data_IF_516720906749
#
_entry.id   IF_516720906749
#
_cell.length_a   1.000
_cell.length_b   1.000
_cell.length_c   1.000
_cell.angle_alpha   90.00
_cell.angle_beta   90.00
_cell.angle_gamma   90.00
#
_symmetry.space_group_name_H-M   'P 1'
#
loop_
_entity.id
_entity.type
_entity.pdbx_description
1 polymer ?
#
# COMPACT_ATOMS: atom_id res chain seq x y z
N UNK A 1 -55.75 -44.52 -64.32
CA UNK A 1 -54.19 -44.29 -64.10
C UNK A 1 -53.93 -43.26 -63.71
N UNK A 2 -53.19 -43.55 -62.45
CA UNK A 2 -52.16 -42.58 -61.97
C UNK A 2 -51.28 -42.16 -62.67
N UNK A 3 -50.80 -40.55 -62.81
CA UNK A 3 -49.71 -40.30 -61.36
C UNK A 3 -49.89 -38.99 -60.62
N UNK A 4 -49.41 -39.16 -59.43
CA UNK A 4 -49.39 -38.13 -58.37
C UNK A 4 -48.62 -37.24 -58.80
N UNK A 5 -48.52 -36.08 -58.86
CA UNK A 5 -47.56 -34.94 -58.70
C UNK A 5 -47.33 -34.87 -57.22
N UNK A 6 -45.85 -34.85 -56.74
CA UNK A 6 -45.05 -34.56 -55.72
C UNK A 6 -45.12 -33.09 -55.55
N UNK A 7 -46.20 -32.34 -54.47
CA UNK A 7 -45.55 -30.65 -54.85
C UNK A 7 -45.13 -30.63 -53.08
N UNK A 8 -43.65 -30.34 -53.30
CA UNK A 8 -42.79 -29.90 -52.27
C UNK A 8 -42.80 -28.67 -51.93
N UNK A 9 -43.32 -28.93 -50.45
CA UNK A 9 -43.27 -27.61 -48.91
C UNK A 9 -42.65 -26.13 -49.57
N UNK A 10 -43.93 -25.17 -49.42
CA UNK A 10 -44.14 -23.92 -49.36
C UNK A 10 -42.89 -23.38 -48.11
N UNK A 11 -42.73 -22.27 -48.69
CA UNK A 11 -41.57 -21.26 -47.74
C UNK A 11 -41.98 -21.10 -46.68
N UNK A 12 -40.93 -20.97 -45.58
CA UNK A 12 -40.82 -20.42 -44.42
C UNK A 12 -39.83 -19.41 -44.20
N UNK A 13 -39.50 -18.23 -44.64
CA UNK A 13 -38.53 -17.17 -44.50
C UNK A 13 -38.14 -17.36 -43.36
N UNK A 14 -36.73 -17.99 -42.96
CA UNK A 14 -36.00 -17.50 -41.79
C UNK A 14 -35.40 -16.48 -41.48
N UNK A 15 -36.33 -15.45 -40.79
CA UNK A 15 -35.94 -14.69 -39.94
C UNK A 15 -34.85 -14.48 -39.48
N UNK A 16 -33.97 -13.74 -39.67
CA UNK A 16 -32.82 -13.43 -38.73
C UNK A 16 -32.73 -13.53 -37.38
N UNK A 17 -32.17 -14.10 -36.43
CA UNK A 17 -32.12 -14.96 -35.03
C UNK A 17 -31.46 -12.93 -34.80
N UNK A 18 -32.15 -11.87 -34.34
CA UNK A 18 -31.49 -11.00 -33.83
C UNK A 18 -31.29 -11.26 -32.30
N UNK A 19 -29.72 -10.95 -32.59
CA UNK A 19 -28.73 -10.53 -31.14
C UNK A 19 -29.01 -10.78 -29.88
N UNK A 20 -29.73 -11.47 -29.55
CA UNK A 20 -29.38 -11.31 -28.28
C UNK A 20 -28.18 -11.09 -27.21
N UNK A 21 -27.83 -9.84 -27.22
CA UNK A 21 -26.45 -8.99 -26.72
C UNK A 21 -26.80 -9.75 -25.41
N UNK A 22 -25.81 -10.62 -24.91
CA UNK A 22 -25.72 -10.73 -23.53
C UNK A 22 -25.03 -9.74 -23.11
N UNK A 23 -26.52 -9.46 -21.77
CA UNK A 23 -26.06 -8.60 -20.62
C UNK A 23 -25.15 -8.78 -20.07
N UNK A 24 -23.73 -8.76 -20.33
CA UNK A 24 -22.72 -8.55 -19.26
C UNK A 24 -23.45 -7.69 -18.13
N UNK A 25 -23.80 -8.72 -17.22
CA UNK A 25 -24.22 -8.40 -15.78
C UNK A 25 -22.88 -8.08 -15.39
N UNK A 26 -22.96 -7.04 -15.13
CA UNK A 26 -21.59 -6.31 -14.29
C UNK A 26 -21.44 -6.70 -12.94
N UNK A 27 -20.55 -7.26 -12.86
CA UNK A 27 -20.11 -8.42 -11.29
C UNK A 27 -20.75 -6.75 -10.44
N UNK A 28 -21.39 -7.80 -9.12
CA UNK A 28 -21.93 -6.59 -8.18
C UNK A 28 -20.83 -5.68 -8.03
N UNK A 29 -21.43 -4.97 -7.84
CA UNK A 29 -20.70 -3.26 -7.74
C UNK A 29 -20.91 -3.38 -5.99
N UNK A 30 -19.32 -3.37 -5.60
CA UNK A 30 -19.13 -4.00 -3.79
C UNK A 30 -19.73 -2.52 -3.66
N UNK A 31 -20.64 -2.60 -2.49
CA UNK A 31 -21.81 -1.16 -2.48
C UNK A 31 -21.01 -0.13 -1.67
N UNK A 32 -19.25 -0.44 -1.17
CA UNK A 32 -18.86 0.39 -0.77
C UNK A 32 -18.03 1.39 -1.71
N UNK A 33 -18.25 0.95 -2.84
CA UNK A 33 -17.60 1.76 -4.01
C UNK A 33 -18.13 2.27 -4.75
N UNK A 34 -19.68 2.31 -4.36
CA UNK A 34 -21.28 2.87 -4.89
C UNK A 34 -21.40 4.32 -4.11
N UNK A 35 -21.03 3.87 -2.68
CA UNK A 35 -21.14 5.10 -1.88
C UNK A 35 -20.07 6.27 -1.73
N UNK A 36 -18.85 5.75 -1.96
CA UNK A 36 -17.37 6.46 -2.47
C UNK A 36 -17.95 7.47 -3.94
N UNK A 37 -18.38 6.65 -4.42
CA UNK A 37 -19.06 7.44 -5.87
C UNK A 37 -19.83 8.41 -5.42
N UNK A 38 -20.91 8.33 -4.54
CA UNK A 38 -21.85 9.30 -4.26
C UNK A 38 -20.85 10.41 -3.42
N UNK A 39 -20.24 10.19 -2.92
CA UNK A 39 -19.22 11.04 -2.37
C UNK A 39 -18.37 12.29 -2.95
N UNK A 40 -17.99 11.36 -3.68
CA UNK A 40 -16.80 12.25 -4.48
C UNK A 40 -17.31 13.49 -5.40
N UNK A 41 -18.42 13.60 -5.12
CA UNK A 41 -19.49 14.77 -6.51
C UNK A 41 -19.20 15.54 -5.65
N UNK A 42 -19.02 15.58 -3.90
CA UNK A 42 -18.67 16.80 -2.96
C UNK A 42 -17.98 16.88 -2.76
N UNK A 43 -16.76 16.79 -3.24
CA UNK A 43 -15.03 16.96 -2.92
C UNK A 43 -14.32 17.84 -3.48
N UNK A 44 -13.84 18.87 -3.38
CA UNK A 44 -12.67 19.66 -4.29
C UNK A 44 -11.82 18.77 -5.15
N UNK A 45 -11.03 19.22 -5.97
CA UNK A 45 -9.98 18.86 -6.70
C UNK A 45 -8.65 18.52 -5.97
N UNK A 46 -8.52 19.14 -4.68
CA UNK A 46 -7.33 18.67 -3.65
C UNK A 46 -7.74 17.96 -2.68
N UNK A 47 -8.87 17.61 -2.22
CA UNK A 47 -9.51 16.17 -1.79
C UNK A 47 -9.84 15.71 -2.12
N UNK A 48 -9.49 14.91 -3.82
CA UNK A 48 -9.42 14.13 -4.48
C UNK A 48 -8.27 13.57 -4.80
N UNK A 49 -7.45 14.34 -5.47
CA UNK A 49 -5.79 14.26 -4.92
C UNK A 49 -5.55 13.76 -3.75
N UNK A 50 -5.93 14.25 -3.01
CA UNK A 50 -5.63 13.59 -1.40
C UNK A 50 -6.12 11.82 -1.68
N UNK A 51 -7.46 11.64 -1.38
CA UNK A 51 -7.87 10.35 -1.73
C UNK A 51 -7.32 9.63 -2.84
N UNK A 52 -6.41 10.08 -4.04
CA UNK A 52 -6.51 9.38 -4.68
C UNK A 52 -4.77 8.92 -4.76
N UNK A 53 -3.85 9.65 -4.01
CA UNK A 53 -3.04 9.78 -2.91
C UNK A 53 -2.94 8.18 -2.19
N UNK A 54 -3.73 8.41 -1.24
CA UNK A 54 -4.29 7.75 -0.13
C UNK A 54 -4.12 5.97 -1.17
N UNK A 55 -5.69 5.85 -2.03
CA UNK A 55 -5.34 4.81 -2.78
C UNK A 55 -4.56 4.30 -3.49
N UNK A 56 -3.41 5.09 -4.09
CA UNK A 56 -1.88 4.35 -5.13
C UNK A 56 -1.27 3.79 -3.12
N UNK A 57 -1.03 4.53 -2.62
CA UNK A 57 -0.76 3.76 -1.51
C UNK A 57 -0.78 2.71 -0.98
N UNK A 58 -2.23 2.30 -0.88
CA UNK A 58 -2.76 1.31 -0.41
C UNK A 58 -2.64 -0.03 -1.47
N UNK A 59 -2.53 0.59 -2.68
CA UNK A 59 -2.34 -0.42 -3.88
C UNK A 59 -1.03 -0.84 -4.08
N UNK A 60 -0.27 -0.02 -3.79
CA UNK A 60 1.35 -0.20 -3.68
C UNK A 60 1.66 -0.83 -2.52
N UNK A 61 1.16 -0.67 -1.44
CA UNK A 61 1.31 -1.30 0.39
C UNK A 61 1.01 -2.66 -0.43
N UNK A 62 -0.20 -3.06 -0.66
CA UNK A 62 -1.24 -4.47 -1.02
C UNK A 62 0.00 -5.42 -2.12
N UNK A 63 0.64 -4.67 -3.01
CA UNK A 63 1.57 -5.03 -4.31
C UNK A 63 3.11 -5.64 -3.37
N UNK A 64 2.80 -4.86 -2.58
CA UNK A 64 4.48 -4.88 -1.97
C UNK A 64 4.05 -6.41 -0.64
N UNK A 65 3.23 -6.47 0.08
CA UNK A 65 2.89 -7.61 0.44
C UNK A 65 2.35 -8.81 0.14
N UNK A 66 1.58 -8.78 -1.19
CA UNK A 66 2.00 -10.07 -1.76
C UNK A 66 2.93 -10.67 -2.57
N UNK A 67 4.02 -9.77 -2.68
CA UNK A 67 5.36 -9.94 -2.93
C UNK A 67 6.11 -10.36 -1.98
N UNK A 68 5.83 -10.09 -0.73
CA UNK A 68 6.71 -10.11 0.60
C UNK A 68 5.70 -11.73 0.84
N UNK A 69 4.74 -12.01 0.87
CA UNK A 69 4.21 -13.24 0.68
C UNK A 69 4.21 -14.55 0.15
N UNK A 70 4.80 -13.89 -1.05
CA UNK A 70 4.92 -14.75 -2.21
C UNK A 70 6.70 -15.24 -1.51
N UNK A 71 7.24 -14.78 -1.89
CA UNK A 71 8.59 -14.72 -0.55
C UNK A 71 9.14 -15.75 0.27
N UNK A 72 8.01 -15.08 0.95
CA UNK A 72 8.23 -15.84 2.49
C UNK A 72 8.18 -17.42 2.21
N UNK A 73 6.51 -17.92 1.56
CA UNK A 73 6.45 -19.32 1.21
C UNK A 73 7.73 -19.84 0.44
N UNK A 74 8.01 -19.18 -0.90
CA UNK A 74 9.79 -19.41 -1.35
C UNK A 74 10.76 -19.85 -0.19
N UNK A 75 10.71 -19.30 0.63
CA UNK A 75 11.49 -19.46 1.76
C UNK A 75 11.55 -20.38 2.73
N UNK A 76 9.87 -20.45 3.11
CA UNK A 76 9.83 -21.29 4.37
C UNK A 76 9.59 -22.67 3.33
N UNK A 77 9.51 -22.95 2.02
CA UNK A 77 9.28 -24.09 1.29
C UNK A 77 10.57 -24.55 1.27
N UNK A 78 11.98 -23.53 1.27
CA UNK A 78 12.95 -24.13 0.76
C UNK A 78 13.75 -24.89 2.60
N UNK A 79 13.17 -24.41 3.50
CA UNK A 79 13.24 -24.89 4.64
C UNK A 79 12.93 -25.48 5.16
N UNK A 80 11.63 -26.30 4.78
CA UNK A 80 10.90 -27.45 5.43
C UNK A 80 12.01 -28.90 4.20
N UNK A 81 12.93 -28.71 3.42
CA UNK A 81 13.92 -29.98 3.62
C UNK A 81 15.04 -29.95 4.49
N UNK A 82 15.54 -29.28 5.20
CA UNK A 82 16.39 -29.08 6.10
C UNK A 82 16.14 -28.92 7.44
N UNK A 83 15.80 -30.03 8.27
CA UNK A 83 16.12 -30.52 9.29
C UNK A 83 14.77 -30.63 10.42
N UNK A 84 14.45 -31.61 10.64
CA UNK A 84 14.27 -32.92 12.25
C UNK A 84 15.62 -32.36 12.25
N UNK A 85 15.47 -30.77 13.61
CA UNK A 85 15.93 -30.77 15.37
C UNK A 85 15.68 -29.46 16.04
N UNK A 86 15.42 -30.19 17.15
CA UNK A 86 14.30 -29.17 17.93
C UNK A 86 15.20 -27.76 18.54
N UNK A 87 14.46 -27.02 19.09
CA UNK A 87 14.15 -25.16 18.94
C UNK A 87 15.11 -24.57 19.95
N UNK A 88 15.86 -23.64 19.81
CA UNK A 88 16.74 -22.45 20.06
C UNK A 88 16.04 -21.13 19.47
N UNK A 89 15.35 -20.51 20.49
CA UNK A 89 15.11 -19.16 20.83
C UNK A 89 16.21 -18.26 20.10
N UNK A 90 16.07 -17.92 18.87
CA UNK A 90 17.01 -17.08 18.18
C UNK A 90 16.08 -16.26 17.00
N UNK A 91 16.30 -14.71 17.30
CA UNK A 91 16.19 -13.92 16.73
C UNK A 91 16.02 -13.79 15.39
N UNK A 92 14.88 -14.08 14.81
CA UNK A 92 15.27 -14.21 13.39
C UNK A 92 15.48 -12.71 12.37
N UNK A 93 16.83 -12.59 12.31
CA UNK A 93 17.57 -11.82 11.73
C UNK A 93 17.29 -12.72 9.98
N UNK A 94 16.74 -12.01 9.17
CA UNK A 94 17.02 -12.02 8.01
C UNK A 94 15.52 -12.25 7.44
N UNK A 95 15.11 -11.09 6.65
CA UNK A 95 14.55 -10.20 6.07
C UNK A 95 14.74 -8.42 6.08
N UNK A 96 15.44 -8.01 5.64
CA UNK A 96 15.47 -6.38 5.97
C UNK A 96 14.47 -5.86 4.84
N UNK A 97 13.35 -6.00 4.62
CA UNK A 97 12.58 -5.13 4.21
C UNK A 97 12.48 -3.55 4.62
N UNK A 98 12.93 -2.88 3.48
CA UNK A 98 13.62 -1.34 3.61
C UNK A 98 12.23 -0.81 4.05
N UNK A 99 11.39 -1.31 4.38
CA UNK A 99 10.14 -0.30 4.72
C UNK A 99 10.12 0.61 5.27
N UNK A 100 10.04 2.10 5.09
CA UNK A 100 9.62 3.30 5.62
C UNK A 100 8.43 3.76 5.65
N UNK A 101 7.70 3.85 6.58
CA UNK A 101 6.82 4.14 6.74
C UNK A 101 6.25 5.18 8.18
N UNK A 102 5.32 6.02 8.10
CA UNK A 102 4.87 6.63 9.31
C UNK A 102 3.22 6.70 9.23
N UNK A 103 2.69 5.98 10.50
CA UNK A 103 1.33 5.93 10.15
C UNK A 103 0.57 6.01 11.76
N UNK A 104 -0.61 6.54 11.24
CA UNK A 104 -1.10 6.71 12.68
C UNK A 104 -2.02 5.87 13.45
N UNK A 105 -1.74 5.30 14.75
CA UNK A 105 -2.22 4.58 15.90
C UNK A 105 -2.93 4.53 17.21
N UNK A 106 -3.86 3.95 17.14
CA UNK A 106 -5.13 4.31 18.09
C UNK A 106 -5.61 5.08 18.58
N UNK A 107 -5.43 6.51 17.73
CA UNK A 107 -6.09 8.03 17.82
C UNK A 107 -5.09 8.87 17.37
N UNK A 108 -5.91 10.19 17.41
CA UNK A 108 -5.51 11.46 16.37
C UNK A 108 -3.76 12.00 16.87
N UNK A 109 -3.17 11.79 18.56
CA UNK A 109 -2.21 12.18 18.88
C UNK A 109 -0.91 10.92 18.60
N UNK A 110 -1.28 10.16 18.38
CA UNK A 110 -0.25 8.51 18.24
C UNK A 110 -0.03 8.33 17.01
N UNK A 111 1.16 7.87 16.81
CA UNK A 111 1.99 7.55 15.31
C UNK A 111 2.86 6.51 15.70
N UNK A 112 3.51 5.76 14.26
CA UNK A 112 3.97 4.93 14.29
C UNK A 112 5.18 5.20 13.13
N UNK A 113 6.67 5.08 13.59
CA UNK A 113 7.42 5.27 12.84
C UNK A 113 7.73 3.85 12.42
N UNK A 114 7.35 3.02 11.25
CA UNK A 114 7.94 1.67 10.77
C UNK A 114 9.20 1.60 9.96
N UNK A 115 10.39 1.42 10.40
CA UNK A 115 11.56 1.45 10.15
C UNK A 115 11.89 -0.56 9.81
N UNK A 116 11.36 -0.71 8.02
CA UNK A 116 11.68 -2.54 8.08
C UNK A 116 11.12 -2.97 8.98
N UNK A 117 11.29 -3.76 10.20
CA UNK A 117 11.15 -4.85 11.21
C UNK A 117 10.88 -4.49 12.18
N UNK A 118 11.02 -2.84 12.71
CA UNK A 118 10.95 -2.22 13.70
C UNK A 118 9.82 -1.22 13.83
N UNK A 119 9.05 -1.13 15.13
CA UNK A 119 7.47 -0.14 14.77
C UNK A 119 8.27 0.53 16.00
N UNK A 120 8.18 2.00 15.90
CA UNK A 120 9.03 2.47 16.77
C UNK A 120 7.23 4.19 17.01
N UNK A 121 6.49 4.02 18.10
CA UNK A 121 5.81 4.87 18.65
C UNK A 121 6.89 6.38 18.63
N UNK A 122 5.44 7.39 18.32
CA UNK A 122 5.50 8.96 18.32
C UNK A 122 4.50 9.55 18.85
N UNK A 123 4.67 10.15 19.59
CA UNK A 123 3.56 11.21 19.89
C UNK A 123 3.72 12.81 18.97
N UNK A 124 2.33 13.06 18.82
CA UNK A 124 2.61 14.19 18.36
C UNK A 124 3.51 15.01 18.59
N UNK A 125 4.42 15.76 19.51
CA UNK A 125 4.99 16.74 19.45
C UNK A 125 5.91 16.24 19.08
N UNK A 126 6.50 15.27 19.08
CA UNK A 126 7.39 14.58 18.58
C UNK A 126 7.24 14.68 16.73
N UNK A 127 6.18 13.98 16.51
CA UNK A 127 5.86 13.92 14.99
C UNK A 127 5.85 15.64 14.41
N UNK A 128 5.29 16.63 15.27
CA UNK A 128 5.61 18.18 14.91
C UNK A 128 6.98 18.71 14.66
N UNK A 129 7.71 18.23 16.24
CA UNK A 129 9.07 18.28 16.00
C UNK A 129 9.78 18.38 14.42
N UNK A 130 9.61 17.09 14.46
CA UNK A 130 10.16 16.11 13.05
C UNK A 130 9.70 16.91 11.68
N UNK A 131 8.39 17.17 11.38
CA UNK A 131 8.10 17.93 10.52
C UNK A 131 8.34 19.18 10.38
N UNK A 132 8.51 20.05 11.48
CA UNK A 132 9.38 21.02 11.37
C UNK A 132 10.75 21.31 10.64
N UNK A 133 11.49 19.95 11.12
CA UNK A 133 12.77 19.35 10.81
C UNK A 133 13.20 19.57 9.55
N UNK A 134 11.82 19.07 8.78
CA UNK A 134 11.92 18.39 7.50
C UNK A 134 11.38 19.33 6.42
N UNK A 135 10.53 20.23 7.17
CA UNK A 135 9.87 21.82 6.54
C UNK A 135 10.96 22.85 6.28
N UNK A 136 11.95 22.66 7.21
CA UNK A 136 12.92 23.82 7.41
C UNK A 136 13.89 23.94 6.30
N UNK A 137 14.19 22.33 6.27
CA UNK A 137 15.82 21.62 5.66
C UNK A 137 15.13 22.74 3.78
N UNK A 138 16.45 22.33 3.49
CA UNK A 138 16.73 22.86 1.95
C UNK A 138 16.66 21.73 0.96
N UNK A 139 17.31 20.72 1.24
CA UNK A 139 17.69 19.74 0.64
C UNK A 139 17.13 18.96 1.33
N UNK A 140 17.46 16.80 0.59
CA UNK A 140 17.10 15.94 1.43
C UNK A 140 18.16 15.32 2.10
N UNK A 141 19.29 15.55 1.87
CA UNK A 141 20.31 15.45 2.50
C UNK A 141 20.75 16.16 3.53
N UNK A 142 20.29 17.71 3.65
CA UNK A 142 20.50 18.36 4.94
C UNK A 142 19.03 17.71 5.23
N UNK A 143 18.30 17.55 5.29
CA UNK A 143 16.61 17.16 6.38
C UNK A 143 17.22 15.78 6.77
N UNK A 144 17.57 15.14 5.83
CA UNK A 144 18.34 13.54 6.83
C UNK A 144 19.20 13.62 7.61
N UNK A 145 20.47 14.90 7.30
CA UNK A 145 21.12 15.16 8.50
C UNK A 145 20.12 15.72 9.52
N UNK A 146 19.36 16.54 9.69
CA UNK A 146 18.79 16.82 10.75
C UNK A 146 18.15 16.18 11.72
N UNK A 147 17.08 15.77 10.94
CA UNK A 147 16.56 14.30 11.47
C UNK A 147 17.23 13.54 12.03
N UNK A 148 18.52 13.03 10.99
CA UNK A 148 19.76 11.95 12.56
C UNK A 148 20.22 12.79 13.86
N UNK A 149 19.97 13.97 13.57
CA UNK A 149 20.69 14.28 15.03
C UNK A 149 19.82 15.09 15.87
N UNK A 150 18.59 14.67 15.37
CA UNK A 150 17.34 14.84 16.12
C UNK A 150 17.05 13.57 16.82
N UNK A 151 17.02 12.62 15.94
CA UNK A 151 16.86 10.97 16.78
C UNK A 151 17.94 11.03 17.64
N UNK A 152 19.24 11.05 17.32
CA UNK A 152 20.29 10.97 17.86
C UNK A 152 20.32 11.28 19.80
N UNK A 153 19.57 13.19 19.87
CA UNK A 153 19.15 13.52 20.95
C UNK A 153 18.18 12.91 21.66
N UNK A 154 16.77 12.75 21.03
CA UNK A 154 15.55 12.80 22.01
C UNK A 154 14.99 11.25 21.82
N UNK A 155 15.81 9.95 20.76
CA UNK A 155 15.24 9.23 20.50
C UNK A 155 15.85 8.31 19.57
N UNK A 156 17.19 8.33 20.33
CA UNK A 156 18.33 6.91 19.91
C UNK A 156 18.02 5.47 19.55
N UNK A 157 16.76 5.25 20.91
CA UNK A 157 16.42 4.18 20.07
C UNK A 157 15.67 3.67 18.95
N UNK A 158 15.57 4.77 18.18
CA UNK A 158 15.03 5.31 16.51
C UNK A 158 15.98 4.87 15.55
N UNK A 159 16.99 5.25 16.08
CA UNK A 159 18.26 5.24 15.37
C UNK A 159 18.52 3.64 15.97
N UNK A 160 19.07 3.01 16.37
CA UNK A 160 19.75 1.75 17.50
C UNK A 160 18.58 0.32 16.65
N UNK A 161 17.43 0.28 16.86
CA UNK A 161 16.20 -0.63 16.66
C UNK A 161 15.57 -0.09 15.15
N UNK A 162 15.93 0.95 14.34
CA UNK A 162 15.94 1.04 13.19
C UNK A 162 16.82 0.96 11.97
N UNK A 163 17.92 0.31 12.97
CA UNK A 163 19.46 -0.09 12.48
C UNK A 163 20.17 0.96 10.90
N UNK A 164 19.84 2.09 11.50
CA UNK A 164 20.15 3.74 11.41
C UNK A 164 21.28 4.14 12.00
N UNK A 165 22.40 3.51 11.03
CA UNK A 165 23.62 4.20 11.89
C UNK A 165 24.56 5.42 11.92
N UNK A 166 24.53 6.01 10.45
CA UNK A 166 24.37 7.40 9.82
C UNK A 166 23.59 8.02 9.44
N UNK A 167 24.09 9.45 9.17
CA UNK A 167 23.31 10.37 9.01
C UNK A 167 22.78 10.79 7.14
N UNK A 168 23.56 9.90 6.06
CA UNK A 168 23.11 9.75 5.08
C UNK A 168 22.71 8.73 4.54
N UNK A 169 21.95 8.11 5.79
CA UNK A 169 21.39 6.54 5.78
C UNK A 169 20.22 7.25 4.49
N UNK A 170 19.70 6.16 3.54
CA UNK A 170 18.54 6.47 2.69
C UNK A 170 17.30 6.50 3.31
N UNK A 171 17.19 6.01 4.50
CA UNK A 171 15.88 5.61 5.51
C UNK A 171 15.57 6.79 5.78
N UNK A 172 16.42 7.94 6.28
CA UNK A 172 16.16 8.71 6.62
C UNK A 172 16.07 10.02 5.99
N UNK A 173 15.79 10.16 4.27
CA UNK A 173 16.26 10.80 3.06
C UNK A 173 14.12 10.23 2.74
N UNK A 174 14.03 9.08 2.99
CA UNK A 174 12.09 8.37 3.04
C UNK A 174 11.37 9.19 4.10
N UNK A 175 12.34 8.81 5.15
CA UNK A 175 11.41 9.52 6.34
C UNK A 175 11.14 11.40 5.79
N UNK A 176 12.45 11.93 5.54
CA UNK A 176 11.99 13.18 5.69
C UNK A 176 11.12 13.63 4.32
N UNK A 177 11.16 12.71 2.91
CA UNK A 177 10.41 12.71 1.85
C UNK A 177 8.41 12.94 2.39
N UNK A 178 8.69 11.72 3.20
CA UNK A 178 7.31 11.44 3.75
C UNK A 178 6.50 12.53 4.73
N UNK A 179 7.53 12.93 5.60
CA UNK A 179 6.90 14.45 6.52
C UNK A 179 6.74 15.33 5.59
N UNK A 180 7.31 15.46 4.56
CA UNK A 180 7.51 16.64 3.73
C UNK A 180 5.32 16.65 3.29
N UNK A 181 5.90 15.50 2.84
CA UNK A 181 4.54 15.39 1.65
C UNK A 181 3.09 15.26 2.53
N UNK A 182 2.86 14.40 3.52
CA UNK A 182 2.38 13.95 4.26
C UNK A 182 1.51 15.09 5.08
N UNK A 183 2.52 15.83 5.67
CA UNK A 183 2.06 16.36 7.00
C UNK A 183 2.46 17.86 7.01
N UNK A 184 1.39 18.68 6.99
CA UNK A 184 1.92 20.08 7.37
C UNK A 184 2.17 20.79 8.86
N UNK A 185 2.84 22.39 8.66
CA UNK A 185 3.07 22.43 10.29
C UNK A 185 1.70 23.77 10.54
N UNK A 186 0.86 23.07 11.31
CA UNK A 186 -0.39 23.70 11.78
C UNK A 186 -0.08 24.32 13.31
#
# INVERSE_FOLDING_TARGET
>A
MAPKKTTRKTVTTRKPVAKSKEAQTKPPQNPAKLELISILDGLNLDEINWLNTQAQTMVYNHKVEELNKSARNLADSKKHMKTAASPKTGSSKNAVNDTVDIIQAGGPKNFNILLGNSRLFLNLQELKALVKIAVAANDSGDGAGRLYRWFSKERSDILKDGGISNPADKRLKVIYSILKDRFTVG
#
